data_IF_169583927963
#
_entry.id   IF_169583927963
#
_cell.length_a   1.000
_cell.length_b   1.000
_cell.length_c   1.000
_cell.angle_alpha   90.00
_cell.angle_beta   90.00
_cell.angle_gamma   90.00
#
_symmetry.space_group_name_H-M   'P 1'
#
loop_
_entity.id
_entity.type
_entity.pdbx_description
1 polymer ?
#
# COMPACT_ATOMS: atom_id res chain seq x y z
N UNK A 1 -21.77 -34.05 -8.44
CA UNK A 1 -20.11 -33.88 -8.38
C UNK A 1 -19.30 -32.65 -7.85
N UNK A 2 -18.74 -32.41 -6.75
CA UNK A 2 -17.79 -31.41 -6.70
C UNK A 2 -16.98 -30.72 -7.75
N UNK A 3 -16.41 -29.70 -8.25
CA UNK A 3 -15.74 -29.67 -9.35
C UNK A 3 -14.54 -30.46 -8.83
N UNK A 4 -14.02 -31.03 -9.83
CA UNK A 4 -12.28 -31.20 -9.61
C UNK A 4 -11.21 -30.10 -9.61
N UNK A 5 -10.85 -29.70 -8.46
CA UNK A 5 -9.57 -29.09 -8.91
C UNK A 5 -8.64 -29.27 -9.70
N UNK A 6 -8.37 -29.05 -10.75
CA UNK A 6 -6.90 -29.51 -10.96
C UNK A 6 -5.69 -28.99 -10.28
N UNK A 7 -4.54 -30.01 -10.25
CA UNK A 7 -3.64 -29.93 -9.89
C UNK A 7 -2.56 -28.18 -9.85
N UNK A 8 -2.53 -27.38 -9.31
CA UNK A 8 -1.73 -26.10 -9.37
C UNK A 8 -0.63 -26.00 -10.27
N UNK A 9 -0.01 -26.71 -11.30
CA UNK A 9 0.62 -27.00 -12.32
C UNK A 9 0.18 -26.61 -13.14
N UNK A 10 -0.98 -27.93 -13.33
CA UNK A 10 -2.23 -27.80 -14.66
C UNK A 10 -2.80 -26.58 -14.62
N UNK A 11 -3.18 -26.18 -13.55
CA UNK A 11 -4.21 -25.05 -13.50
C UNK A 11 -3.27 -23.54 -13.99
N UNK A 12 -1.80 -23.57 -13.78
CA UNK A 12 -1.07 -22.40 -14.12
C UNK A 12 -1.21 -22.55 -16.03
N UNK A 13 -0.62 -24.41 -15.97
CA UNK A 13 -0.48 -24.01 -17.75
C UNK A 13 -1.84 -23.98 -18.78
N UNK A 14 -2.85 -24.33 -17.91
CA UNK A 14 -4.10 -23.89 -18.51
C UNK A 14 -4.66 -22.38 -18.27
N UNK A 15 -4.39 -21.66 -17.50
CA UNK A 15 -4.25 -20.06 -17.41
C UNK A 15 -3.45 -20.06 -18.31
N UNK A 16 -2.19 -19.68 -18.39
CA UNK A 16 -1.27 -19.78 -19.49
C UNK A 16 -1.72 -19.76 -21.19
N UNK A 17 -1.80 -20.76 -21.36
CA UNK A 17 -2.90 -21.21 -22.50
C UNK A 17 -4.03 -20.69 -22.76
N UNK A 18 -5.01 -20.36 -22.03
CA UNK A 18 -6.11 -19.44 -22.09
C UNK A 18 -6.05 -17.92 -22.28
N UNK A 19 -4.59 -17.36 -21.69
CA UNK A 19 -3.74 -16.39 -21.68
C UNK A 19 -3.78 -15.69 -23.32
N UNK A 20 -2.98 -16.39 -23.34
CA UNK A 20 -2.03 -16.80 -24.45
C UNK A 20 -3.03 -16.79 -25.84
N UNK A 21 -4.29 -17.26 -25.87
CA UNK A 21 -5.70 -17.80 -26.52
C UNK A 21 -6.35 -16.17 -26.68
N UNK A 22 -6.62 -15.50 -25.16
CA UNK A 22 -7.34 -14.38 -25.10
C UNK A 22 -6.25 -12.95 -25.98
N UNK A 23 -5.05 -13.05 -25.62
CA UNK A 23 -4.37 -12.25 -25.74
C UNK A 23 -4.11 -12.18 -27.91
N UNK A 24 -3.96 -13.58 -28.18
CA UNK A 24 -4.20 -14.10 -29.96
C UNK A 24 -5.66 -13.13 -30.26
N UNK A 25 -7.11 -13.69 -29.59
CA UNK A 25 -8.09 -12.98 -29.89
C UNK A 25 -8.25 -11.72 -29.72
N UNK A 26 -7.25 -10.92 -28.55
CA UNK A 26 -7.63 -9.27 -28.77
C UNK A 26 -7.08 -8.82 -29.61
N UNK A 27 -5.66 -9.26 -30.38
CA UNK A 27 -4.97 -8.92 -31.80
C UNK A 27 -5.50 -8.78 -32.71
N UNK A 28 -6.46 -9.83 -32.89
CA UNK A 28 -7.27 -10.25 -34.23
C UNK A 28 -8.79 -9.62 -34.10
N UNK A 29 -9.38 -9.29 -32.83
CA UNK A 29 -10.18 -8.33 -33.06
C UNK A 29 -10.05 -6.59 -33.16
N UNK A 30 -8.78 -6.20 -32.33
CA UNK A 30 -7.67 -5.00 -32.78
C UNK A 30 -8.01 -4.87 -34.12
N UNK A 31 -7.05 -5.40 -35.18
CA UNK A 31 -6.94 -5.73 -36.39
C UNK A 31 -8.02 -5.22 -37.57
N UNK A 32 -9.14 -6.69 -36.97
CA UNK A 32 -10.32 -6.59 -37.70
C UNK A 32 -11.37 -5.34 -37.36
N UNK A 33 -11.12 -4.65 -36.38
CA UNK A 33 -11.81 -3.44 -36.17
C UNK A 33 -11.23 -1.90 -36.75
N UNK A 34 -9.98 -2.35 -37.30
CA UNK A 34 -9.05 -1.08 -37.68
C UNK A 34 -9.66 -0.27 -39.44
N UNK A 35 -10.84 -1.15 -39.90
CA UNK A 35 -11.02 -0.42 -41.62
C UNK A 35 -12.03 0.76 -40.55
N UNK A 36 -12.97 -0.10 -39.71
CA UNK A 36 -14.16 0.54 -38.96
C UNK A 36 -13.73 1.93 -38.60
N UNK A 37 -12.53 2.24 -38.13
CA UNK A 37 -11.69 2.88 -37.52
C UNK A 37 -11.10 4.38 -38.47
N UNK A 38 -10.68 3.85 -39.74
CA UNK A 38 -10.08 4.73 -40.59
C UNK A 38 -10.90 5.87 -41.18
N UNK A 39 -12.19 5.83 -40.48
CA UNK A 39 -13.04 6.99 -41.31
C UNK A 39 -13.25 8.10 -39.93
N UNK A 40 -12.62 7.97 -38.76
CA UNK A 40 -12.73 9.15 -37.87
C UNK A 40 -11.42 10.23 -37.85
N UNK A 41 -11.15 9.68 -38.95
CA UNK A 41 -9.49 10.65 -39.41
C UNK A 41 -10.32 11.99 -40.16
N UNK A 42 -10.31 13.14 -39.74
CA UNK A 42 -10.50 14.00 -40.62
C UNK A 42 -9.12 14.96 -40.96
N UNK A 43 -9.04 14.82 -42.57
CA UNK A 43 -7.80 15.18 -43.59
C UNK A 43 -7.58 16.72 -43.34
N UNK A 44 -8.96 17.39 -43.10
CA UNK A 44 -8.99 19.15 -43.34
C UNK A 44 -8.58 19.89 -41.88
N UNK A 45 -8.50 19.04 -41.46
CA UNK A 45 -7.70 19.68 -39.41
C UNK A 45 -6.40 19.64 -39.60
N UNK A 46 -6.35 20.47 -38.70
CA UNK A 46 -4.78 21.00 -38.42
C UNK A 46 -4.18 19.27 -37.21
N UNK A 47 -3.13 18.45 -37.21
CA UNK A 47 -2.26 17.51 -36.93
C UNK A 47 -2.75 18.27 -35.23
N UNK A 48 -2.56 18.69 -34.33
CA UNK A 48 -2.87 18.85 -33.35
C UNK A 48 -4.83 18.64 -32.75
N UNK A 49 -5.66 19.17 -33.92
CA UNK A 49 -6.66 19.30 -33.79
C UNK A 49 -7.43 17.72 -34.29
N UNK A 50 -6.78 16.88 -34.72
CA UNK A 50 -6.85 16.04 -35.25
C UNK A 50 -6.53 15.05 -34.10
N UNK A 51 -5.66 14.98 -34.13
CA UNK A 51 -5.16 14.31 -31.99
C UNK A 51 -6.67 14.26 -31.12
N UNK A 52 -6.96 15.42 -30.89
CA UNK A 52 -8.54 15.91 -30.03
C UNK A 52 -9.47 15.55 -30.41
N UNK A 53 -9.70 15.45 -31.86
CA UNK A 53 -11.03 15.20 -32.29
C UNK A 53 -11.02 13.45 -32.60
N UNK A 54 -10.07 12.71 -32.80
CA UNK A 54 -10.00 11.82 -32.87
C UNK A 54 -10.35 10.78 -31.77
N UNK A 55 -9.09 11.23 -30.35
CA UNK A 55 -9.40 10.78 -29.22
C UNK A 55 -10.31 10.95 -28.70
N UNK A 56 -11.55 12.24 -28.79
CA UNK A 56 -12.66 12.12 -28.41
C UNK A 56 -13.19 10.93 -29.52
N UNK A 57 -13.67 10.79 -30.43
CA UNK A 57 -14.24 10.07 -31.60
C UNK A 57 -14.30 8.74 -31.29
N UNK A 58 -12.95 8.17 -30.65
CA UNK A 58 -12.47 6.60 -30.18
C UNK A 58 -13.10 6.51 -28.86
N UNK A 59 -12.86 7.36 -28.19
CA UNK A 59 -13.74 7.33 -27.06
C UNK A 59 -15.66 6.93 -26.79
N UNK A 60 -16.18 7.45 -27.42
CA UNK A 60 -17.69 7.32 -28.22
C UNK A 60 -18.17 6.41 -29.00
N UNK A 61 -16.50 5.59 -29.82
CA UNK A 61 -16.91 4.58 -30.98
C UNK A 61 -17.61 3.41 -29.93
N UNK A 62 -18.44 2.58 -30.58
CA UNK A 62 -19.14 1.47 -30.33
C UNK A 62 -18.35 -0.01 -30.43
N UNK A 63 -17.18 -0.12 -31.38
CA UNK A 63 -16.46 -1.10 -31.96
C UNK A 63 -15.35 -0.65 -30.73
N UNK A 64 -14.93 0.75 -30.32
CA UNK A 64 -13.39 0.84 -29.62
C UNK A 64 -13.96 0.51 -28.05
N UNK A 65 -15.67 0.58 -27.34
CA UNK A 65 -16.07 0.71 -26.20
C UNK A 65 -16.31 -0.67 -26.17
N UNK A 66 -16.99 -1.44 -27.16
CA UNK A 66 -16.78 -2.82 -27.18
C UNK A 66 -15.60 -3.21 -26.92
N UNK A 67 -14.29 -3.60 -27.98
CA UNK A 67 -13.43 -4.06 -27.49
C UNK A 67 -12.64 -3.97 -26.43
N UNK A 68 -12.56 -2.49 -25.71
CA UNK A 68 -12.01 -2.35 -24.61
C UNK A 68 -13.01 -3.08 -23.36
N UNK A 69 -14.00 -3.24 -23.37
CA UNK A 69 -14.84 -4.54 -22.33
C UNK A 69 -14.98 -5.38 -22.52
N UNK A 70 -14.28 -5.88 -23.41
CA UNK A 70 -14.55 -7.54 -23.86
C UNK A 70 -12.79 -8.10 -23.45
N UNK A 71 -11.87 -6.94 -23.94
CA UNK A 71 -10.52 -7.71 -23.65
C UNK A 71 -9.69 -6.94 -22.63
N UNK A 72 -10.05 -5.54 -22.33
CA UNK A 72 -8.99 -5.03 -21.35
C UNK A 72 -9.67 -5.04 -19.68
N UNK A 73 -10.83 -4.24 -19.48
CA UNK A 73 -10.99 -4.47 -18.15
C UNK A 73 -12.34 -3.20 -18.19
N UNK A 74 -13.62 -3.56 -17.29
CA UNK A 74 -14.29 -2.31 -17.25
C UNK A 74 -14.11 -1.27 -15.68
N UNK A 75 -13.09 -1.84 -15.03
CA UNK A 75 -12.82 -1.46 -13.35
C UNK A 75 -12.14 0.04 -13.78
N UNK A 76 -13.14 1.11 -12.79
CA UNK A 76 -12.50 2.67 -12.77
C UNK A 76 -11.18 2.73 -12.70
N UNK A 77 -10.31 1.70 -11.68
CA UNK A 77 -8.91 1.97 -11.46
C UNK A 77 -8.00 2.03 -12.84
N UNK A 78 -8.56 1.07 -13.53
CA UNK A 78 -7.65 1.24 -15.15
C UNK A 78 -8.18 1.62 -15.81
N UNK A 79 -8.83 3.43 -15.80
CA UNK A 79 -9.26 3.85 -16.94
C UNK A 79 -7.96 4.54 -17.98
N UNK A 80 -6.99 4.52 -16.96
CA UNK A 80 -5.86 4.94 -17.50
C UNK A 80 -5.26 4.06 -18.35
N UNK A 81 -5.44 2.69 -18.08
CA UNK A 81 -5.36 1.65 -19.80
C UNK A 81 -6.12 1.75 -20.70
N UNK A 82 -7.21 1.68 -20.21
CA UNK A 82 -8.04 2.14 -21.26
C UNK A 82 -8.03 3.62 -22.40
N UNK A 83 -7.47 5.11 -21.75
CA UNK A 83 -7.20 5.60 -22.17
C UNK A 83 -5.76 5.24 -23.11
N UNK A 84 -4.97 5.03 -22.70
CA UNK A 84 -3.31 4.71 -22.84
C UNK A 84 -3.35 3.90 -24.33
N UNK A 85 -4.53 2.75 -24.26
CA UNK A 85 -5.04 2.34 -25.40
C UNK A 85 -5.30 2.58 -26.51
N UNK A 86 -6.56 3.45 -25.89
CA UNK A 86 -7.27 4.82 -27.00
C UNK A 86 -6.33 5.37 -27.79
N UNK A 87 -4.96 6.09 -26.93
CA UNK A 87 -4.07 6.72 -27.60
C UNK A 87 -3.41 6.16 -28.50
N UNK A 88 -3.02 4.79 -28.72
CA UNK A 88 -2.36 4.11 -29.70
C UNK A 88 -2.74 3.73 -30.64
N UNK A 89 -4.34 3.81 -30.46
CA UNK A 89 -4.73 3.81 -31.42
C UNK A 89 -5.06 5.19 -32.46
N UNK A 90 -5.46 5.92 -31.69
CA UNK A 90 -5.18 7.26 -32.28
C UNK A 90 -3.67 7.68 -33.21
N UNK A 91 -3.05 7.00 -32.07
CA UNK A 91 -1.56 7.32 -32.82
C UNK A 91 -1.27 6.75 -34.17
N UNK A 92 -1.89 5.14 -34.32
CA UNK A 92 -1.90 4.37 -35.60
C UNK A 92 -2.91 4.82 -36.71
N UNK A 93 -4.02 5.60 -36.17
CA UNK A 93 -4.92 6.28 -37.26
C UNK A 93 -4.32 7.51 -37.82
N UNK A 94 -3.57 8.14 -37.27
CA UNK A 94 -2.61 8.80 -37.70
C UNK A 94 -1.32 8.88 -38.09
N UNK A 95 -1.05 7.61 -38.35
CA UNK A 95 0.50 7.24 -38.64
C UNK A 95 1.94 7.76 -38.03
N UNK A 96 1.76 8.62 -36.87
CA UNK A 96 3.14 8.43 -35.71
C UNK A 96 3.42 7.33 -35.92
N UNK A 97 2.75 5.91 -35.19
CA UNK A 97 2.90 4.56 -35.12
C UNK A 97 2.61 3.72 -36.10
N UNK A 98 3.82 2.72 -36.11
CA UNK A 98 3.41 1.14 -37.04
C UNK A 98 2.09 0.47 -36.35
N UNK A 99 1.75 -0.33 -37.41
CA UNK A 99 1.00 -1.68 -36.60
C UNK A 99 1.25 -2.56 -35.58
N UNK A 100 2.84 -2.98 -35.87
CA UNK A 100 3.77 -3.95 -35.36
C UNK A 100 3.62 -3.02 -33.59
N UNK A 101 3.50 -1.69 -33.61
CA UNK A 101 3.85 -0.91 -32.69
C UNK A 101 1.90 -0.87 -31.51
N UNK A 102 1.09 -0.34 -32.01
CA UNK A 102 -0.04 -0.72 -31.61
C UNK A 102 -0.22 -2.60 -31.34
N UNK A 103 0.22 -3.80 -31.96
CA UNK A 103 0.00 -4.95 -31.92
C UNK A 103 0.36 -5.09 -30.62
N UNK A 104 1.73 -4.86 -30.42
CA UNK A 104 2.31 -5.19 -28.72
C UNK A 104 1.65 -3.78 -27.84
N UNK A 105 1.02 -3.09 -28.19
CA UNK A 105 0.27 -2.56 -27.10
C UNK A 105 -0.90 -3.22 -26.62
N UNK A 106 -1.52 -3.93 -27.92
CA UNK A 106 -2.67 -4.45 -27.57
C UNK A 106 -2.12 -6.01 -26.79
N UNK A 107 -1.39 -6.33 -27.39
CA UNK A 107 -1.11 -7.66 -26.37
C UNK A 107 -0.63 -7.56 -25.06
N UNK A 108 0.50 -6.13 -24.95
CA UNK A 108 0.41 -6.07 -23.08
C UNK A 108 -1.33 -6.04 -22.12
N UNK A 109 -1.58 -4.94 -23.02
CA UNK A 109 -3.18 -4.55 -22.16
C UNK A 109 -4.21 -5.62 -22.12
N UNK A 110 -4.31 -6.31 -23.28
CA UNK A 110 -5.41 -7.61 -23.19
C UNK A 110 -4.49 -8.61 -22.55
N UNK A 111 -3.27 -9.02 -22.13
CA UNK A 111 -2.33 -9.93 -21.01
C UNK A 111 -2.75 -9.50 -19.58
N UNK A 112 -2.61 -8.22 -19.13
CA UNK A 112 -3.20 -7.53 -17.85
C UNK A 112 -4.44 -7.80 -17.97
N UNK A 113 -5.36 -7.28 -18.51
CA UNK A 113 -7.14 -7.26 -19.00
C UNK A 113 -7.46 -8.99 -18.29
N UNK A 114 -7.09 -9.92 -18.82
CA UNK A 114 -7.06 -11.35 -18.87
C UNK A 114 -6.90 -11.84 -17.41
N UNK A 115 -5.52 -11.11 -17.05
CA UNK A 115 -5.14 -11.65 -15.73
C UNK A 115 -5.75 -10.45 -14.76
N UNK A 116 -6.62 -9.72 -15.03
CA UNK A 116 -7.59 -9.05 -13.72
C UNK A 116 -9.10 -10.27 -13.70
N UNK A 117 -9.32 -10.90 -14.81
CA UNK A 117 -10.55 -11.38 -15.09
C UNK A 117 -10.32 -13.09 -14.32
N UNK A 118 -9.48 -13.42 -14.92
CA UNK A 118 -9.06 -14.53 -14.23
C UNK A 118 -8.55 -14.98 -12.62
N UNK A 119 -7.97 -13.43 -12.18
CA UNK A 119 -7.21 -13.83 -11.35
C UNK A 119 -8.63 -13.27 -10.15
N UNK A 120 -9.63 -12.54 -10.88
CA UNK A 120 -10.71 -12.37 -9.85
C UNK A 120 -11.95 -13.69 -9.43
N UNK A 121 -11.95 -14.53 -10.50
CA UNK A 121 -12.60 -15.48 -10.69
C UNK A 121 -11.76 -16.71 -10.00
N UNK A 122 -10.28 -16.72 -9.65
CA UNK A 122 -9.13 -17.27 -8.64
C UNK A 122 -9.39 -16.98 -7.26
N UNK A 123 -9.82 -15.82 -6.96
CA UNK A 123 -9.79 -15.07 -5.83
C UNK A 123 -11.17 -15.39 -5.21
N UNK A 124 -12.27 -15.63 -5.61
CA UNK A 124 -13.53 -16.22 -5.33
C UNK A 124 -13.27 -17.79 -5.32
N UNK A 125 -12.59 -18.74 -5.54
CA UNK A 125 -12.01 -19.75 -5.19
C UNK A 125 -11.25 -19.99 -3.40
N UNK A 126 -10.18 -18.77 -3.81
CA UNK A 126 -9.66 -18.43 -2.76
C UNK A 126 -10.03 -17.92 -1.64
N UNK A 127 -11.06 -17.15 -1.63
CA UNK A 127 -12.20 -16.89 -0.29
C UNK A 127 -12.80 -17.88 0.01
N UNK A 128 -13.09 -18.78 -0.32
CA UNK A 128 -13.44 -19.98 0.40
C UNK A 128 -12.40 -20.16 1.33
N UNK A 129 -11.40 -20.72 1.25
CA UNK A 129 -9.98 -21.17 2.12
C UNK A 129 -9.51 -20.40 2.98
N UNK A 130 -9.52 -18.43 3.06
CA UNK A 130 -9.34 -17.26 3.79
C UNK A 130 -10.56 -17.18 4.54
N UNK A 131 -10.63 -17.10 5.99
CA UNK A 131 -11.67 -16.80 6.36
C UNK A 131 -12.05 -15.87 6.43
N UNK A 132 -13.47 -15.32 6.29
CA UNK A 132 -14.38 -14.03 5.36
C UNK A 132 -13.67 -12.84 6.13
N UNK A 133 -13.30 -12.65 7.48
CA UNK A 133 -12.65 -11.81 8.29
C UNK A 133 -11.44 -11.43 8.52
N UNK A 134 -10.48 -12.42 7.82
CA UNK A 134 -8.93 -12.38 7.43
C UNK A 134 -9.19 -11.39 5.89
N UNK A 135 -10.31 -11.63 5.45
CA UNK A 135 -9.90 -11.14 3.93
C UNK A 135 -10.07 -10.07 3.56
N UNK A 136 -10.26 -9.32 4.75
CA UNK A 136 -10.77 -7.57 4.85
C UNK A 136 -9.45 -7.16 5.24
N UNK A 137 -8.44 -8.20 5.24
CA UNK A 137 -6.79 -7.30 5.78
C UNK A 137 -5.74 -7.80 4.77
N UNK A 138 -6.57 -8.74 4.01
CA UNK A 138 -5.56 -8.95 2.74
C UNK A 138 -5.81 -7.73 1.60
N UNK A 139 -4.66 -7.36 0.99
CA UNK A 139 -4.40 -6.50 -0.14
C UNK A 139 -5.52 -7.07 -0.95
N UNK A 140 -6.77 -6.79 -1.62
CA UNK A 140 -7.57 -6.94 -2.72
C UNK A 140 -6.39 -7.71 -3.92
N UNK A 141 -5.52 -6.99 -4.28
CA UNK A 141 -4.37 -7.23 -5.25
C UNK A 141 -3.13 -8.44 -4.73
N UNK A 142 -3.67 -8.96 -3.63
CA UNK A 142 -2.55 -10.12 -3.37
C UNK A 142 -3.24 -11.31 -4.35
N UNK A 143 -3.26 -11.85 -4.50
CA UNK A 143 -3.10 -13.35 -4.95
C UNK A 143 -2.41 -13.98 -4.38
N UNK A 144 -2.99 -15.26 -4.20
CA UNK A 144 -2.38 -15.93 -3.37
C UNK A 144 -2.76 -17.53 -3.97
N UNK A 145 -1.38 -18.01 -4.38
CA UNK A 145 -1.38 -19.43 -4.85
C UNK A 145 -0.87 -20.50 -3.53
N UNK A 146 -2.13 -21.56 -4.46
CA UNK A 146 -2.35 -22.30 -3.11
C UNK A 146 -1.65 -23.89 -3.36
N UNK A 147 -1.12 -24.18 -2.99
CA UNK A 147 0.25 -25.33 -2.81
C UNK A 147 -0.96 -26.70 -3.10
N UNK A 148 -0.39 -27.85 -3.51
CA UNK A 148 -1.64 -29.03 -3.44
C UNK A 148 -2.23 -29.48 -1.91
N UNK A 149 -1.45 -29.69 -1.50
CA UNK A 149 -1.56 -29.47 0.27
C UNK A 149 -3.03 -28.68 1.16
N UNK A 150 -3.19 -27.35 0.08
CA UNK A 150 -3.85 -26.47 0.09
C UNK A 150 -3.33 -25.39 1.52
N UNK A 151 -2.10 -25.68 1.46
CA UNK A 151 -1.64 -23.98 2.10
C UNK A 151 -0.92 -23.44 1.25
N UNK A 152 -0.72 -22.17 1.13
CA UNK A 152 -0.93 -20.84 0.21
C UNK A 152 0.48 -20.75 0.15
N UNK A 153 1.34 -21.46 -1.15
CA UNK A 153 2.61 -21.31 -1.72
C UNK A 153 3.03 -19.72 -1.71
N UNK A 154 2.25 -19.42 -2.53
CA UNK A 154 2.77 -17.99 -3.23
C UNK A 154 2.09 -16.92 -2.78
N UNK A 155 2.76 -15.43 -2.40
CA UNK A 155 1.44 -14.24 -2.80
C UNK A 155 2.06 -13.81 -3.62
N UNK A 156 1.23 -13.45 -4.51
CA UNK A 156 1.49 -12.89 -5.72
C UNK A 156 0.50 -11.46 -5.70
N UNK A 157 0.96 -10.28 -6.65
CA UNK A 157 0.32 -9.38 -6.48
C UNK A 157 -0.92 -9.73 -8.34
N UNK A 158 -2.11 -9.04 -8.02
CA UNK A 158 -3.09 -9.11 -9.13
C UNK A 158 -2.35 -8.86 -10.56
N UNK A 159 -1.11 -7.84 -10.37
CA UNK A 159 -0.18 -7.25 -11.48
C UNK A 159 0.72 -7.82 -11.66
N UNK A 160 1.85 -8.22 -12.36
CA UNK A 160 3.36 -8.37 -12.28
C UNK A 160 3.69 -7.35 -11.76
N UNK A 161 3.96 -6.04 -12.52
CA UNK A 161 3.93 -4.82 -12.05
C UNK A 161 3.90 -4.22 -10.60
N UNK A 162 3.01 -5.23 -10.08
CA UNK A 162 2.98 -4.85 -8.72
C UNK A 162 3.60 -5.49 -7.75
N UNK A 163 3.66 -6.66 -8.05
CA UNK A 163 4.41 -7.66 -7.70
C UNK A 163 5.89 -7.53 -7.78
N UNK A 164 6.38 -6.99 -8.70
CA UNK A 164 7.81 -6.26 -8.82
C UNK A 164 7.47 -4.87 -7.96
N UNK A 165 6.38 -4.46 -7.64
CA UNK A 165 6.32 -2.82 -6.94
C UNK A 165 6.68 -3.27 -5.20
N UNK A 166 6.18 -4.85 -4.84
CA UNK A 166 5.87 -5.27 -3.68
C UNK A 166 7.05 -5.69 -2.99
N UNK A 167 7.89 -6.47 -4.09
CA UNK A 167 9.48 -6.58 -3.90
C UNK A 167 10.35 -5.50 -3.60
N UNK A 168 10.54 -4.47 -5.09
CA UNK A 168 10.99 -3.07 -4.95
C UNK A 168 10.52 -2.90 -2.99
N UNK A 169 9.18 -2.65 -2.41
CA UNK A 169 9.27 -2.08 -1.74
C UNK A 169 9.89 -2.85 -0.37
N UNK A 170 9.50 -3.98 -0.56
CA UNK A 170 10.23 -4.96 0.51
C UNK A 170 11.85 -4.87 0.91
N UNK A 171 12.79 -4.59 -0.82
CA UNK A 171 14.21 -4.29 -1.00
C UNK A 171 14.49 -3.46 0.05
N UNK A 172 13.36 -2.17 -0.93
CA UNK A 172 13.68 -0.56 -0.12
C UNK A 172 13.70 -0.30 1.50
N UNK A 173 12.57 -0.83 1.93
CA UNK A 173 12.42 -1.03 3.31
C UNK A 173 13.96 -1.58 3.93
N UNK A 174 13.96 -3.28 3.59
CA UNK A 174 14.93 -4.04 4.29
C UNK A 174 16.66 -2.87 4.16
N UNK A 175 16.30 -2.37 3.08
CA UNK A 175 17.51 -1.00 3.08
C UNK A 175 17.84 -0.24 3.79
N UNK A 176 16.69 0.31 4.15
CA UNK A 176 16.66 1.57 4.98
C UNK A 176 17.02 0.84 6.38
N UNK A 177 16.34 -0.34 6.86
CA UNK A 177 16.65 -0.76 8.08
C UNK A 177 18.18 -1.11 7.97
N UNK A 178 18.66 -1.91 7.66
CA UNK A 178 19.94 -2.00 7.80
C UNK A 178 20.93 -0.96 7.56
N UNK A 179 20.41 0.71 7.44
CA UNK A 179 21.78 1.80 7.34
C UNK A 179 20.75 2.43 8.08
N UNK A 180 19.79 2.45 9.00
CA UNK A 180 18.69 3.24 9.59
C UNK A 180 19.62 3.90 10.54
N UNK A 181 20.37 3.30 11.82
CA UNK A 181 21.65 3.74 12.10
C UNK A 181 22.30 5.14 11.63
N UNK A 182 22.72 4.38 10.39
CA UNK A 182 23.94 5.50 9.17
C UNK A 182 22.79 6.57 8.82
N UNK A 183 21.84 6.52 8.47
CA UNK A 183 20.84 7.69 8.60
C UNK A 183 20.69 8.40 8.93
N UNK A 184 20.21 7.97 10.45
CA UNK A 184 19.74 8.67 12.04
C UNK A 184 21.14 10.17 12.31
N UNK A 185 22.23 9.08 12.12
CA UNK A 185 23.71 10.03 12.38
C UNK A 185 24.04 10.83 11.66
N UNK A 186 23.63 10.24 10.47
CA UNK A 186 23.65 11.62 9.02
C UNK A 186 23.00 12.80 9.39
N UNK A 187 21.44 12.21 9.47
CA UNK A 187 20.27 13.16 9.71
C UNK A 187 20.83 14.33 11.44
N UNK A 188 21.39 13.45 12.05
CA UNK A 188 21.80 14.25 13.44
C UNK A 188 23.00 15.17 13.22
N UNK A 189 23.63 14.65 12.18
CA UNK A 189 25.20 15.83 11.54
C UNK A 189 24.52 16.49 11.16
N UNK A 190 23.84 16.51 10.09
CA UNK A 190 23.07 17.34 9.33
C UNK A 190 22.33 18.59 10.10
N UNK A 191 21.77 18.41 11.08
CA UNK A 191 20.75 19.60 12.20
C UNK A 191 21.97 20.57 12.51
N UNK A 192 23.36 19.65 12.52
CA UNK A 192 24.60 20.81 12.82
C UNK A 192 25.04 21.37 12.10
N UNK A 193 24.33 21.63 10.84
CA UNK A 193 25.28 21.95 9.31
C UNK A 193 25.54 23.91 9.60
N UNK A 194 26.59 24.25 9.36
CA UNK A 194 26.46 25.56 8.93
C UNK A 194 25.74 26.13 7.77
N UNK A 195 25.35 25.02 6.73
CA UNK A 195 24.32 25.27 5.68
C UNK A 195 22.94 25.17 6.26
N UNK A 196 22.47 26.16 6.02
CA UNK A 196 21.21 26.24 6.63
C UNK A 196 19.81 25.52 5.70
N UNK A 197 20.12 25.18 4.20
CA UNK A 197 19.32 24.33 3.60
C UNK A 197 19.41 23.14 4.03
N UNK A 198 20.56 22.47 4.18
CA UNK A 198 20.80 21.26 4.54
C UNK A 198 20.60 21.07 6.43
N UNK A 199 20.48 22.26 6.65
CA UNK A 199 19.90 21.77 8.77
C UNK A 199 18.46 22.00 8.13
N UNK A 200 17.37 22.42 7.50
CA UNK A 200 16.28 22.45 7.09
C UNK A 200 15.88 21.28 7.01
N UNK A 201 17.10 20.74 6.12
CA UNK A 201 16.36 19.59 5.31
C UNK A 201 16.46 18.47 6.21
N UNK A 202 17.47 18.38 7.38
CA UNK A 202 17.41 17.64 8.18
C UNK A 202 16.46 17.52 9.19
N UNK A 203 16.06 18.53 9.43
CA UNK A 203 14.98 19.20 10.54
C UNK A 203 13.82 18.26 10.13
N UNK A 204 13.51 19.03 8.96
CA UNK A 204 12.41 18.11 8.26
C UNK A 204 11.90 16.62 7.96
N UNK A 205 13.47 16.40 7.33
CA UNK A 205 13.40 14.84 7.29
C UNK A 205 13.00 13.78 9.11
N UNK A 206 14.04 14.87 9.91
CA UNK A 206 13.62 14.01 11.52
C UNK A 206 12.43 14.45 11.94
N UNK A 207 11.43 15.40 11.74
CA UNK A 207 9.89 15.52 11.57
C UNK A 207 9.33 14.54 10.56
N UNK A 208 9.55 14.04 9.87
CA UNK A 208 8.74 12.97 8.90
C UNK A 208 9.16 11.53 9.37
N UNK A 209 10.36 11.39 10.06
CA UNK A 209 11.00 10.18 10.32
C UNK A 209 9.96 10.10 12.12
N UNK A 210 10.22 10.84 12.33
CA UNK A 210 9.10 10.57 13.54
C UNK A 210 7.90 10.90 13.74
N UNK A 211 7.26 11.39 12.58
CA UNK A 211 6.10 11.59 12.82
C UNK A 211 5.11 10.95 11.52
N UNK A 212 5.76 11.01 10.53
CA UNK A 212 5.13 10.08 9.34
C UNK A 212 4.29 11.17 8.60
N UNK A 213 4.17 11.99 8.84
CA UNK A 213 3.76 13.16 7.99
C UNK A 213 4.23 13.20 6.84
N UNK A 214 3.58 14.06 5.89
CA UNK A 214 3.63 13.89 4.11
C UNK A 214 4.69 15.02 4.02
N UNK A 215 5.41 15.27 3.07
CA UNK A 215 6.23 16.22 2.76
C UNK A 215 6.12 17.91 2.46
N UNK A 216 4.90 17.21 1.64
CA UNK A 216 4.13 19.06 1.30
C UNK A 216 4.30 19.47 -0.02
N UNK A 217 4.03 20.08 -0.81
CA UNK A 217 4.20 21.03 -1.60
C UNK A 217 3.16 22.18 -1.67
N UNK A 218 3.97 23.57 -2.09
CA UNK A 218 2.80 24.84 -2.33
C UNK A 218 1.95 24.81 -2.57
N UNK A 219 1.05 25.56 -3.22
CA UNK A 219 -0.59 25.44 -4.05
C UNK A 219 -1.25 24.39 -3.97
N UNK A 220 -1.03 23.43 -2.80
CA UNK A 220 -1.90 21.87 -2.61
C UNK A 220 -3.56 22.78 -2.40
N UNK A 221 -4.24 22.27 -2.83
CA UNK A 221 -5.39 22.48 -2.13
C UNK A 221 -6.41 21.03 -2.39
N UNK A 222 -7.72 21.34 -1.44
CA UNK A 222 -9.00 20.12 -1.21
C UNK A 222 -9.98 21.34 -0.96
N UNK A 223 -11.05 20.22 -1.78
CA UNK A 223 -12.20 20.60 -1.71
C UNK A 223 -12.93 19.80 -0.26
N UNK A 224 -13.18 20.53 0.58
CA UNK A 224 -13.78 20.01 2.18
C UNK A 224 -15.28 20.26 2.25
N UNK A 225 -16.05 19.50 2.32
CA UNK A 225 -17.52 19.84 2.78
C UNK A 225 -17.58 20.51 4.71
N UNK A 226 -17.70 21.92 4.09
CA UNK A 226 -18.02 22.68 5.37
C UNK A 226 -19.76 22.73 5.89
N UNK A 227 -20.57 22.58 6.27
CA UNK A 227 -22.24 22.34 6.69
C UNK A 227 -22.77 22.25 5.17
N UNK A 228 -22.53 20.96 4.48
CA UNK A 228 -22.91 20.75 3.04
C UNK A 228 -22.04 21.63 1.66
N UNK A 229 -21.77 22.76 2.19
CA UNK A 229 -21.09 23.83 0.50
C UNK A 229 -19.48 23.17 0.65
N UNK A 230 -19.25 22.34 -0.66
CA UNK A 230 -17.53 22.41 -1.18
C UNK A 230 -16.99 23.89 -0.70
N UNK A 231 -15.44 24.02 0.20
CA UNK A 231 -14.79 24.87 0.61
C UNK A 231 -13.64 24.81 -0.33
N UNK A 232 -12.94 25.37 -0.98
CA UNK A 232 -11.28 24.93 -1.08
C UNK A 232 -10.52 25.11 -0.23
N UNK A 233 -9.81 24.21 0.32
CA UNK A 233 -8.99 24.48 1.45
C UNK A 233 -7.47 24.43 1.37
N UNK A 234 -6.56 25.65 1.69
CA UNK A 234 -5.26 25.11 1.26
C UNK A 234 -4.72 23.79 1.92
N UNK A 235 -4.27 22.74 1.59
CA UNK A 235 -3.58 21.59 2.15
C UNK A 235 -1.84 21.97 2.72
N UNK A 236 -1.15 21.56 4.28
CA UNK A 236 -0.06 21.55 4.31
C UNK A 236 0.90 19.62 4.45
N UNK A 237 2.24 19.93 4.62
CA UNK A 237 2.75 18.91 4.57
C UNK A 237 4.22 19.28 5.22
N UNK A 238 5.41 18.70 5.72
CA UNK A 238 6.50 18.57 6.34
C UNK A 238 7.11 19.93 6.08
N UNK A 239 7.16 20.36 4.36
CA UNK A 239 7.59 21.53 3.95
C UNK A 239 7.12 22.71 4.23
N UNK A 240 5.72 22.75 4.06
CA UNK A 240 4.89 23.63 3.93
C UNK A 240 3.77 24.10 5.33
N UNK A 241 4.61 23.71 6.55
CA UNK A 241 4.26 23.98 7.55
C UNK A 241 4.21 25.52 8.26
N UNK A 242 3.49 26.22 8.75
CA UNK A 242 3.25 27.33 9.25
C UNK A 242 3.50 27.67 10.98
N UNK A 243 3.56 28.94 10.78
CA UNK A 243 3.53 28.62 13.12
C UNK A 243 2.39 28.46 13.62
N UNK A 244 1.52 28.81 12.83
CA UNK A 244 0.26 28.75 13.51
C UNK A 244 0.53 26.77 13.38
N UNK A 245 0.53 26.17 12.71
CA UNK A 245 0.40 24.43 12.98
C UNK A 245 1.39 24.12 13.76
N UNK A 246 1.49 24.82 14.86
CA UNK A 246 2.98 24.36 15.77
C UNK A 246 2.39 24.62 16.72
N UNK A 247 2.25 23.45 17.91
CA UNK A 247 1.91 24.50 18.99
C UNK A 247 2.82 23.47 19.93
N UNK A 248 3.53 24.15 20.64
CA UNK A 248 4.74 24.04 21.82
C UNK A 248 3.69 23.87 23.34
N UNK A 249 3.69 22.39 23.67
CA UNK A 249 2.56 21.91 24.31
C UNK A 249 3.51 22.35 26.36
N UNK A 250 4.55 21.82 26.20
CA UNK A 250 6.48 21.97 27.09
C UNK A 250 7.20 21.32 26.48
N UNK A 251 8.39 21.54 27.28
CA UNK A 251 9.83 21.24 27.07
C UNK A 251 10.00 19.84 26.29
N UNK A 252 8.75 18.95 26.46
CA UNK A 252 9.45 17.52 25.99
C UNK A 252 8.00 17.20 25.12
N UNK A 253 7.40 17.74 24.61
CA UNK A 253 6.79 17.78 23.33
C UNK A 253 5.99 18.40 22.13
N UNK A 254 5.89 18.65 20.96
CA UNK A 254 5.29 19.57 20.09
C UNK A 254 4.24 18.71 19.48
N UNK A 255 2.92 19.58 19.21
CA UNK A 255 1.42 19.07 18.52
C UNK A 255 2.40 20.06 17.15
N UNK A 256 2.15 19.11 15.70
CA UNK A 256 1.61 19.74 14.94
C UNK A 256 0.19 19.18 14.12
N UNK A 257 -0.56 20.58 14.04
CA UNK A 257 -2.08 20.21 13.57
C UNK A 257 -1.93 20.70 12.05
N UNK A 258 -2.55 20.57 11.47
CA UNK A 258 -2.68 21.14 9.89
C UNK A 258 -4.05 20.21 9.06
N UNK A 259 -3.96 20.99 8.23
CA UNK A 259 -5.36 20.32 7.13
C UNK A 259 -4.28 19.56 5.94
N UNK A 260 -4.46 18.32 5.77
CA UNK A 260 -3.23 17.29 4.69
C UNK A 260 -4.06 17.53 3.72
N UNK A 261 -3.11 16.28 2.52
CA UNK A 261 -4.29 16.00 1.70
C UNK A 261 -5.18 15.56 1.54
N UNK A 262 -6.09 15.68 0.43
CA UNK A 262 -7.70 15.48 0.85
C UNK A 262 -8.67 16.22 1.71
N UNK A 263 -8.16 17.28 2.37
CA UNK A 263 -8.93 17.96 3.69
C UNK A 263 -8.94 17.19 4.86
N UNK A 264 -8.14 15.93 5.00
CA UNK A 264 -8.14 15.72 6.36
C UNK A 264 -7.00 16.06 7.69
N UNK A 265 -7.67 16.41 8.53
CA UNK A 265 -6.65 17.00 9.61
C UNK A 265 -5.58 16.20 9.94
N UNK A 266 -5.23 16.45 10.02
CA UNK A 266 -3.42 15.84 10.68
C UNK A 266 -3.03 16.39 12.20
N UNK A 267 -2.95 15.50 13.31
CA UNK A 267 -2.55 15.38 13.79
C UNK A 267 -1.30 14.53 14.52
N UNK A 268 -0.12 15.44 14.22
CA UNK A 268 0.97 14.65 14.92
C UNK A 268 1.86 15.05 15.94
N UNK A 269 2.61 14.04 17.12
CA UNK A 269 3.16 14.86 18.00
C UNK A 269 4.66 14.20 18.28
N UNK A 270 5.90 15.57 18.11
CA UNK A 270 6.93 15.01 18.02
C UNK A 270 7.50 15.33 19.66
N UNK A 271 8.51 13.95 19.75
CA UNK A 271 9.22 13.84 21.40
C UNK A 271 10.48 14.36 21.31
N UNK A 272 11.49 13.99 20.06
CA UNK A 272 12.50 14.57 20.03
C UNK A 272 12.81 16.20 21.06
N UNK A 273 13.04 16.10 22.50
CA UNK A 273 13.68 17.38 22.90
C UNK A 273 14.88 18.52 22.34
N UNK A 274 15.73 17.83 21.00
CA UNK A 274 16.58 18.42 20.28
C UNK A 274 15.82 18.83 19.17
N UNK A 275 14.79 18.08 18.57
CA UNK A 275 14.17 18.35 16.90
C UNK A 275 13.38 19.39 17.51
N UNK A 276 12.90 19.63 18.85
CA UNK A 276 11.65 20.56 19.24
C UNK A 276 12.41 21.94 19.61
N UNK A 277 13.07 21.89 20.43
CA UNK A 277 14.04 23.13 20.67
C UNK A 277 14.90 23.56 18.69
N UNK A 278 14.95 23.22 18.12
CA UNK A 278 15.21 23.28 17.10
C UNK A 278 14.09 24.13 15.91
N UNK A 279 12.68 23.19 16.25
CA UNK A 279 11.77 23.83 15.11
C UNK A 279 11.45 25.31 15.84
N UNK A 280 11.04 24.92 17.59
CA UNK A 280 11.14 26.65 18.21
C UNK A 280 11.49 27.66 17.50
N UNK A 281 12.96 27.27 17.43
CA UNK A 281 13.73 28.48 16.92
C UNK A 281 13.27 29.00 15.08
N UNK A 282 12.71 28.17 14.50
CA UNK A 282 12.54 28.44 13.56
C UNK A 282 11.03 29.28 13.10
N UNK A 283 10.17 28.65 13.88
CA UNK A 283 8.74 29.20 14.66
C UNK A 283 8.62 30.52 14.79
N UNK A 284 9.65 30.99 15.62
CA UNK A 284 10.07 32.06 16.05
C UNK A 284 10.48 33.11 15.21
N UNK A 285 11.18 32.95 14.72
CA UNK A 285 11.94 33.33 13.31
C UNK A 285 10.91 33.74 12.48
N UNK A 286 9.70 32.79 11.73
CA UNK A 286 8.76 32.79 11.05
C UNK A 286 7.63 33.63 11.21
N UNK A 287 7.75 33.99 12.59
CA UNK A 287 6.93 35.05 13.23
C UNK A 287 7.42 36.41 13.21
N UNK A 288 8.42 36.40 14.04
CA UNK A 288 9.47 37.81 13.52
C UNK A 288 9.94 38.52 11.85
N UNK A 289 9.69 37.74 11.01
CA UNK A 289 9.77 37.97 10.05
C UNK A 289 7.77 38.17 9.39
N UNK A 290 7.29 37.38 10.01
CA UNK A 290 5.88 37.52 9.32
C UNK A 290 5.82 36.81 7.92
N UNK A 291 6.79 35.36 8.09
CA UNK A 291 6.68 34.77 6.27
C UNK A 291 5.68 33.37 7.06
N UNK A 292 5.03 33.29 5.78
CA UNK A 292 3.70 32.21 5.58
C UNK A 292 4.03 30.28 6.02
N UNK A 293 5.82 30.60 6.10
CA UNK A 293 5.98 29.12 6.30
C UNK A 293 6.81 28.67 7.53
N UNK A 294 7.48 28.09 8.00
CA UNK A 294 8.54 27.88 9.26
C UNK A 294 9.79 27.72 8.45
N UNK A 295 9.74 27.23 7.63
CA UNK A 295 11.03 26.81 6.84
C UNK A 295 11.60 27.62 5.83
N UNK A 296 11.96 29.01 5.96
CA UNK A 296 12.73 29.27 5.53
C UNK A 296 14.01 29.73 5.96
N UNK A 297 14.77 30.12 5.29
CA UNK A 297 16.56 30.50 5.42
C UNK A 297 16.60 31.91 5.68
N UNK A 298 17.63 32.45 6.54
CA UNK A 298 18.51 33.46 7.20
C UNK A 298 17.81 34.75 5.89
N UNK A 299 17.85 34.79 4.97
CA UNK A 299 17.42 35.45 3.98
C UNK A 299 16.19 35.80 3.97
N UNK A 300 15.17 34.78 3.71
CA UNK A 300 13.79 34.84 4.28
C UNK A 300 13.27 33.69 2.70
N UNK A 301 14.57 33.39 1.98
CA UNK A 301 14.03 31.96 0.82
C UNK A 301 13.49 30.95 1.27
N UNK A 302 11.78 30.28 0.87
CA UNK A 302 11.30 29.03 1.55
C UNK A 302 11.97 28.22 1.41
N UNK A 303 12.02 27.27 1.91
CA UNK A 303 12.37 25.73 1.94
C UNK A 303 11.41 24.90 1.16
N UNK A 304 11.64 24.36 0.00
CA UNK A 304 10.40 23.72 -1.06
C UNK A 304 10.28 22.39 -0.99
N UNK A 305 9.75 21.42 -1.63
CA UNK A 305 10.05 19.86 -1.67
C UNK A 305 11.22 19.77 -2.94
N UNK A 306 11.76 20.27 -3.38
CA UNK A 306 12.72 20.21 -4.73
C UNK A 306 13.83 20.65 -3.94
N UNK A 307 14.30 21.20 -2.69
CA UNK A 307 14.99 21.51 -1.67
C UNK A 307 15.42 19.87 -1.38
N UNK A 308 14.11 19.37 -0.04
CA UNK A 308 14.18 18.40 0.15
C UNK A 308 14.79 16.87 -0.63
N UNK A 309 14.03 17.10 -2.16
CA UNK A 309 14.67 15.76 -3.07
C UNK A 309 16.00 15.74 -2.89
N UNK A 310 16.63 17.18 -3.00
CA UNK A 310 17.73 17.09 -3.65
C UNK A 310 19.20 17.17 -2.40
N UNK A 311 18.47 17.36 -0.98
CA UNK A 311 19.17 16.52 0.18
C UNK A 311 18.92 14.96 0.07
N UNK A 312 18.04 14.38 0.07
CA UNK A 312 17.87 13.12 -0.10
C UNK A 312 18.94 12.66 -1.17
N UNK A 313 18.25 12.73 -2.55
CA UNK A 313 19.63 12.73 -3.42
C UNK A 313 20.73 12.62 -3.11
N UNK A 314 21.11 13.20 -2.58
CA UNK A 314 22.82 13.48 -1.80
C UNK A 314 22.87 13.11 -0.75
N UNK A 315 22.23 12.31 -0.03
CA UNK A 315 22.60 12.09 1.40
C UNK A 315 22.41 10.59 1.41
N UNK A 316 20.90 9.79 1.00
CA UNK A 316 19.97 9.21 0.83
C UNK A 316 20.08 8.34 -0.66
N UNK A 317 20.97 7.72 -1.45
CA UNK A 317 20.90 7.32 -2.44
C UNK A 317 19.44 6.54 -2.70
N UNK A 318 18.59 6.58 -3.08
CA UNK A 318 17.54 5.33 -3.70
C UNK A 318 16.42 5.50 -2.55
N UNK A 319 16.78 6.35 -1.62
CA UNK A 319 15.63 6.75 -0.67
C UNK A 319 14.73 8.04 -0.82
N UNK A 320 13.49 7.80 -0.73
CA UNK A 320 12.51 9.31 -0.71
C UNK A 320 11.88 9.24 0.48
N UNK A 321 11.35 10.33 0.87
CA UNK A 321 10.88 10.86 1.97
C UNK A 321 9.79 10.07 2.53
N UNK A 322 9.05 9.55 1.14
CA UNK A 322 7.77 9.12 1.39
C UNK A 322 8.41 7.59 1.95
N UNK A 323 9.42 7.04 1.82
CA UNK A 323 9.48 5.69 2.06
C UNK A 323 10.01 5.59 3.90
N UNK A 324 9.73 6.59 4.67
CA UNK A 324 9.85 6.83 6.32
C UNK A 324 8.53 6.79 6.48
N UNK A 325 7.48 6.64 6.43
CA UNK A 325 6.42 7.11 5.87
C UNK A 325 5.94 5.54 5.95
N UNK A 326 6.06 4.95 4.52
CA UNK A 326 5.61 3.15 5.08
C UNK A 326 6.59 2.67 6.17
N UNK A 327 7.97 2.94 6.22
CA UNK A 327 8.28 2.35 7.76
C UNK A 327 7.74 2.34 8.58
N UNK A 328 7.49 3.90 8.85
CA UNK A 328 6.69 4.27 10.11
C UNK A 328 5.28 3.43 10.58
N UNK A 329 4.61 3.45 9.12
CA UNK A 329 3.78 2.54 9.13
C UNK A 329 3.40 1.10 9.57
N UNK A 330 4.41 0.38 9.03
CA UNK A 330 4.34 -1.03 9.26
C UNK A 330 5.62 -0.87 10.70
N UNK A 331 6.09 -0.45 11.14
CA UNK A 331 6.79 -0.41 12.22
C UNK A 331 5.41 -0.23 13.30
N UNK A 332 4.75 0.52 13.39
CA UNK A 332 2.98 0.53 14.05
C UNK A 332 2.82 -0.49 13.73
N UNK A 333 2.37 -0.94 12.86
CA UNK A 333 1.68 -2.08 13.27
C UNK A 333 2.59 -3.71 13.75
N UNK A 334 3.67 -3.52 13.11
CA UNK A 334 4.56 -4.82 14.06
C UNK A 334 4.55 -4.40 15.60
N UNK A 335 4.61 -3.44 16.05
CA UNK A 335 4.67 -2.76 17.56
C UNK A 335 3.33 -2.88 18.17
N UNK A 336 2.20 -2.94 17.23
CA UNK A 336 1.23 -3.04 17.77
C UNK A 336 0.43 -4.26 18.19
N UNK A 337 0.99 -5.26 16.72
CA UNK A 337 1.00 -6.78 16.65
C UNK A 337 1.62 -7.30 18.32
N UNK A 338 3.05 -6.88 18.12
CA UNK A 338 4.03 -7.10 19.28
C UNK A 338 3.05 -7.16 20.92
N UNK A 339 2.60 -5.76 20.97
CA UNK A 339 2.44 -5.63 22.62
C UNK A 339 0.96 -6.13 22.77
N UNK A 340 0.45 -6.66 21.50
CA UNK A 340 -1.12 -7.81 21.77
C UNK A 340 -0.68 -9.11 22.32
N UNK A 341 0.46 -9.69 21.65
CA UNK A 341 0.26 -11.32 21.38
C UNK A 341 0.27 -12.01 22.46
N UNK A 342 0.39 -12.05 23.70
CA UNK A 342 0.48 -12.24 24.67
C UNK A 342 -1.00 -12.45 25.97
N UNK A 343 -1.60 -11.16 25.55
CA UNK A 343 -3.09 -10.99 25.15
C UNK A 343 -4.02 -11.78 24.64
N UNK A 344 -3.22 -11.79 23.65
CA UNK A 344 -4.14 -12.85 22.17
C UNK A 344 -4.23 -14.38 22.86
N UNK A 345 -2.70 -14.88 23.12
CA UNK A 345 -2.45 -16.04 23.49
C UNK A 345 -3.25 -16.62 25.12
N UNK A 346 -3.59 -15.28 26.08
CA UNK A 346 -4.24 -15.46 26.84
C UNK A 346 -5.53 -15.79 26.55
N UNK A 347 -6.66 -15.30 25.40
CA UNK A 347 -7.45 -15.07 25.20
C UNK A 347 -7.73 -16.21 24.08
N UNK A 348 -7.17 -17.21 23.39
CA UNK A 348 -6.96 -18.44 22.96
C UNK A 348 -7.13 -19.58 23.80
N UNK A 349 -6.08 -19.37 24.94
CA UNK A 349 -6.28 -20.52 25.89
C UNK A 349 -7.16 -20.59 26.49
N UNK A 350 -8.00 -19.30 26.90
CA UNK A 350 -9.30 -19.23 27.76
C UNK A 350 -10.65 -19.82 26.91
N UNK A 351 -10.50 -19.83 25.70
CA UNK A 351 -11.59 -20.18 24.42
C UNK A 351 -11.23 -21.41 24.38
N UNK A 352 -9.97 -22.19 24.39
CA UNK A 352 -9.88 -23.75 24.56
C UNK A 352 -10.03 -24.41 25.48
N UNK A 353 -10.21 -23.84 26.55
CA UNK A 353 -10.54 -24.27 28.04
C UNK A 353 -12.02 -24.35 28.02
N UNK A 354 -12.79 -23.27 27.24
CA UNK A 354 -14.22 -23.31 27.73
C UNK A 354 -15.03 -24.49 26.68
N UNK A 355 -14.70 -25.61 25.79
CA UNK A 355 -14.59 -26.01 24.89
C UNK A 355 -15.42 -25.29 24.07
N UNK A 356 -15.83 -24.28 23.20
CA UNK A 356 -16.27 -23.52 22.35
C UNK A 356 -16.84 -24.45 21.25
N UNK A 357 -17.84 -24.51 20.88
CA UNK A 357 -18.38 -25.52 19.32
C UNK A 357 -17.47 -25.28 18.36
N UNK A 358 -17.28 -23.86 17.99
CA UNK A 358 -16.58 -23.73 17.11
C UNK A 358 -15.52 -22.89 17.60
N UNK A 359 -14.60 -23.71 17.18
CA UNK A 359 -13.28 -22.95 18.25
C UNK A 359 -12.19 -22.16 16.80
N UNK A 360 -12.16 -22.92 15.70
CA UNK A 360 -11.48 -22.18 14.54
C UNK A 360 -12.23 -20.86 14.19
N UNK A 361 -13.39 -20.39 14.52
CA UNK A 361 -14.27 -19.50 14.41
C UNK A 361 -14.07 -18.44 15.60
N UNK A 362 -13.58 -18.60 16.85
CA UNK A 362 -13.60 -17.92 17.87
C UNK A 362 -11.97 -17.62 18.26
N UNK A 363 -10.95 -18.33 17.79
CA UNK A 363 -9.98 -18.17 17.19
C UNK A 363 -9.76 -17.04 16.23
N UNK A 364 -9.89 -17.12 14.97
CA UNK A 364 -10.45 -16.18 14.03
C UNK A 364 -10.54 -14.79 14.50
N UNK A 365 -11.68 -14.44 15.28
CA UNK A 365 -12.35 -13.06 15.60
C UNK A 365 -11.18 -12.77 16.74
N UNK A 366 -10.46 -12.95 17.57
CA UNK A 366 -9.50 -12.80 18.58
C UNK A 366 -8.47 -12.29 17.41
N UNK A 367 -8.06 -13.08 16.14
CA UNK A 367 -6.72 -13.03 15.23
C UNK A 367 -7.08 -11.22 14.37
N UNK A 368 -8.55 -11.41 14.08
CA UNK A 368 -9.32 -10.29 13.27
C UNK A 368 -9.24 -8.79 14.26
N UNK A 369 -9.61 -8.92 15.43
CA UNK A 369 -9.70 -8.23 16.84
C UNK A 369 -8.39 -7.22 16.76
N UNK A 370 -7.02 -8.35 17.03
CA UNK A 370 -5.52 -7.77 16.67
C UNK A 370 -5.30 -7.21 15.91
N UNK A 371 -5.57 -7.48 14.56
CA UNK A 371 -5.04 -6.92 13.15
C UNK A 371 -5.88 -5.65 13.05
N UNK A 372 -7.19 -5.41 13.20
CA UNK A 372 -7.85 -4.19 13.40
C UNK A 372 -7.58 -3.19 13.80
N UNK A 373 -7.01 -3.74 15.48
CA UNK A 373 -6.30 -2.70 15.97
C UNK A 373 -4.79 -1.98 15.36
N UNK A 374 -4.58 -2.94 15.15
CA UNK A 374 -2.98 -2.77 14.46
C UNK A 374 -3.04 -1.73 13.51
N UNK A 375 -3.90 -2.12 12.61
CA UNK A 375 -4.20 -1.61 11.28
C UNK A 375 -4.88 0.34 11.49
N UNK A 376 -5.70 0.41 12.78
CA UNK A 376 -6.14 1.80 13.29
C UNK A 376 -5.32 2.48 13.45
N UNK A 377 -4.19 2.39 14.49
CA UNK A 377 -3.27 2.64 15.30
C UNK A 377 -2.13 3.06 14.06
N UNK A 378 -1.82 2.38 12.87
CA UNK A 378 -1.28 2.41 12.01
C UNK A 378 -1.78 4.23 11.04
N UNK A 379 -3.15 3.78 10.83
CA UNK A 379 -3.91 4.49 10.06
C UNK A 379 -4.01 6.12 11.07
N UNK A 380 -3.96 5.94 12.50
CA UNK A 380 -4.13 6.93 12.99
C UNK A 380 -2.64 8.12 13.04
N UNK A 381 -1.67 7.21 13.20
CA UNK A 381 -0.24 7.40 13.30
C UNK A 381 0.17 8.23 11.77
N UNK A 382 -0.89 7.45 10.69
CA UNK A 382 -0.51 8.79 9.55
C UNK A 382 -1.42 9.71 8.90
N UNK A 383 -2.33 9.61 10.04
CA UNK A 383 -3.51 10.85 9.82
C UNK A 383 -4.29 10.21 8.39
N UNK A 384 -4.50 8.84 8.42
CA UNK A 384 -5.35 8.48 7.36
C UNK A 384 -6.75 9.02 7.35
N UNK A 385 -7.32 9.25 6.45
CA UNK A 385 -9.13 9.02 6.49
C UNK A 385 -9.50 7.69 5.99
N UNK A 386 -8.88 6.25 5.71
CA UNK A 386 -9.56 5.55 5.06
C UNK A 386 -8.33 4.12 5.42
N UNK A 387 -8.98 3.46 6.73
CA UNK A 387 -8.01 2.15 6.74
C UNK A 387 -6.77 1.00 5.32
N UNK A 388 -7.99 0.83 4.65
CA UNK A 388 -7.84 1.04 3.09
C UNK A 388 -6.52 1.34 2.73
N UNK A 389 -6.09 2.24 2.45
CA UNK A 389 -5.18 3.23 2.01
C UNK A 389 -4.18 3.02 2.60
N UNK A 390 -4.33 3.05 4.28
CA UNK A 390 -2.93 2.45 5.29
C UNK A 390 -2.55 0.70 4.91
N UNK A 391 -3.73 -0.08 4.81
CA UNK A 391 -3.00 -1.15 4.37
C UNK A 391 -2.49 -1.19 3.31
N UNK A 392 -3.00 -1.02 2.14
CA UNK A 392 -2.43 -1.02 0.68
C UNK A 392 -1.63 -0.05 0.03
N UNK A 393 -1.46 0.51 0.34
CA UNK A 393 -0.12 1.77 0.16
C UNK A 393 1.01 2.25 1.24
N UNK A 394 0.39 1.55 2.36
CA UNK A 394 1.74 2.00 3.62
C UNK A 394 2.42 0.93 4.40
N UNK A 395 1.53 -0.37 4.48
CA UNK A 395 2.33 -1.13 5.43
C UNK A 395 2.75 -2.52 4.67
N UNK A 396 3.79 -3.03 5.36
CA UNK A 396 4.55 -4.07 4.32
C UNK A 396 3.51 -5.50 4.38
N UNK A 397 3.18 -5.77 3.52
CA UNK A 397 2.10 -7.18 3.95
C UNK A 397 2.85 -8.29 4.62
N UNK A 398 4.07 -8.27 4.31
CA UNK A 398 5.35 -9.22 5.14
C UNK A 398 4.83 -9.50 6.96
N UNK A 399 4.82 -8.44 7.37
CA UNK A 399 4.70 -8.31 8.75
C UNK A 399 3.03 -9.35 9.23
N UNK A 400 2.01 -8.79 8.20
CA UNK A 400 0.74 -9.18 8.74
C UNK A 400 1.04 -10.99 8.13
N UNK A 401 1.68 -11.58 6.88
CA UNK A 401 1.75 -12.41 5.98
C UNK A 401 2.48 -13.62 7.48
N UNK A 402 3.41 -12.66 8.16
CA UNK A 402 4.53 -14.07 8.98
C UNK A 402 3.59 -13.85 10.57
N UNK A 403 2.46 -12.75 10.73
CA UNK A 403 1.97 -13.53 11.80
C UNK A 403 1.03 -13.97 11.64
N UNK A 404 0.26 -14.01 10.65
CA UNK A 404 -0.90 -14.70 9.80
C UNK A 404 -0.22 -16.91 10.25
N UNK A 405 1.39 -16.41 9.27
CA UNK A 405 1.45 -18.00 9.40
C UNK A 405 2.00 -18.58 10.48
N UNK A 406 2.61 -17.87 11.44
CA UNK A 406 3.50 -18.14 12.08
C UNK A 406 3.05 -18.26 14.06
N UNK A 407 1.78 -17.34 13.75
CA UNK A 407 1.65 -17.03 15.17
C UNK A 407 2.73 -15.88 16.21
N UNK A 408 3.00 -15.47 15.45
CA UNK A 408 4.16 -14.18 15.64
C UNK A 408 4.43 -13.47 14.77
N UNK A 409 4.84 -11.77 15.00
CA UNK A 409 5.30 -10.95 14.45
C UNK A 409 6.90 -11.30 14.45
N UNK A 410 7.47 -11.92 15.74
CA UNK A 410 8.90 -12.09 15.24
C UNK A 410 9.70 -10.85 16.63
N UNK A 411 10.78 -11.08 16.57
CA UNK A 411 11.36 -10.01 17.36
C UNK A 411 11.82 -8.80 17.26
N UNK A 412 12.18 -8.55 15.99
CA UNK A 412 12.51 -7.28 15.43
C UNK A 412 11.43 -7.24 14.10
N UNK A 413 11.19 -6.11 13.45
CA UNK A 413 10.62 -5.36 12.28
C UNK A 413 11.40 -6.06 11.12
N UNK A 414 12.58 -6.06 11.33
CA UNK A 414 13.83 -6.55 9.99
C UNK A 414 13.44 -7.80 9.96
N UNK A 415 13.38 -8.60 11.01
CA UNK A 415 13.28 -9.99 11.16
C UNK A 415 12.08 -10.66 10.70
N UNK A 416 10.73 -9.92 10.72
CA UNK A 416 9.06 -9.72 10.32
C UNK A 416 9.05 -10.09 9.26
N UNK A 417 9.70 -8.88 8.13
CA UNK A 417 10.14 -8.73 6.66
C UNK A 417 10.85 -9.71 6.07
N UNK A 418 12.10 -9.86 6.90
CA UNK A 418 13.10 -11.19 6.19
C UNK A 418 12.55 -12.47 6.04
N UNK A 419 12.02 -12.43 6.93
CA UNK A 419 11.64 -14.09 6.82
C UNK A 419 10.82 -14.46 5.54
N UNK A 420 11.75 -15.27 4.64
CA UNK A 420 11.14 -15.20 3.22
C UNK A 420 10.04 -16.12 3.24
N UNK A 421 9.19 -16.23 3.77
CA UNK A 421 8.09 -16.75 3.68
C UNK A 421 7.25 -16.04 2.78
N UNK A 422 7.07 -16.34 1.36
CA UNK A 422 6.21 -15.90 0.27
C UNK A 422 5.08 -16.45 0.90
N UNK A 423 4.89 -17.27 1.66
CA UNK A 423 3.91 -18.37 2.20
C UNK A 423 2.95 -18.22 3.26
N UNK A 424 1.48 -17.77 2.59
CA UNK A 424 0.56 -17.64 3.79
C UNK A 424 0.53 -19.36 4.01
N UNK A 425 0.35 -20.09 4.95
CA UNK A 425 -0.01 -20.63 5.01
C UNK A 425 -0.90 -20.42 6.85
N UNK A 426 -2.28 -19.64 6.75
CA UNK A 426 -3.47 -19.89 7.90
C UNK A 426 -3.80 -20.68 8.17
N UNK A 427 -3.52 -20.99 9.13
CA UNK A 427 -3.98 -22.32 10.32
C UNK A 427 -4.51 -21.75 11.89
N UNK A 428 -5.67 -21.12 11.96
CA UNK A 428 -6.09 -20.81 13.22
C UNK A 428 -5.81 -21.35 14.10
N UNK A 429 -5.19 -23.29 14.25
CA UNK A 429 -4.94 -23.67 15.23
C UNK A 429 -3.40 -23.53 15.60
N UNK A 430 -2.82 -23.14 14.53
CA UNK A 430 -0.90 -22.82 14.97
C UNK A 430 -1.15 -21.94 15.95
N UNK A 431 -2.06 -20.89 16.18
CA UNK A 431 -2.14 -20.12 16.99
C UNK A 431 -2.49 -20.34 18.73
N UNK A 432 -3.21 -21.80 18.95
CA UNK A 432 -3.22 -22.58 19.88
C UNK A 432 -2.36 -23.08 20.15
N UNK A 433 -1.24 -23.70 19.09
CA UNK A 433 0.17 -24.63 19.82
C UNK A 433 0.96 -23.45 20.33
N UNK A 434 1.07 -22.26 19.60
CA UNK A 434 1.97 -21.23 19.91
C UNK A 434 1.50 -20.75 21.18
N UNK A 435 0.04 -20.41 21.71
CA UNK A 435 -0.49 -20.19 23.13
C UNK A 435 -0.07 -21.17 24.04
N UNK A 436 -0.52 -22.25 23.77
CA UNK A 436 -0.10 -23.32 25.16
C UNK A 436 1.30 -24.02 24.92
N UNK A 437 2.51 -23.75 23.95
CA UNK A 437 3.97 -23.63 24.18
C UNK A 437 4.45 -22.64 25.07
N UNK A 438 3.66 -21.46 25.05
CA UNK A 438 4.18 -20.19 25.87
C UNK A 438 3.72 -20.26 26.84
N UNK A 439 2.87 -21.49 27.89
CA UNK A 439 2.46 -21.94 28.79
C UNK A 439 3.56 -22.54 29.59
N UNK A 440 3.72 -21.48 30.68
CA UNK A 440 5.43 -22.17 31.66
C UNK A 440 5.21 -23.86 32.78
N UNK A 441 3.80 -23.84 32.31
CA UNK A 441 3.52 -24.80 33.34
C UNK A 441 2.34 -25.93 32.98
N UNK A 442 2.77 -26.96 31.91
CA UNK A 442 2.28 -28.19 31.85
C UNK A 442 2.02 -28.77 30.50
N UNK A 443 2.53 -29.90 30.24
CA UNK A 443 2.61 -30.83 29.24
C UNK A 443 1.36 -30.91 28.74
N UNK A 444 0.02 -30.33 28.00
CA UNK A 444 -1.16 -30.57 27.51
C UNK A 444 -0.65 -30.42 25.95
N UNK A 445 -0.98 -31.46 25.57
CA UNK A 445 -0.78 -31.25 23.69
C UNK A 445 -1.71 -30.47 23.11
N UNK A 446 -2.02 -30.29 22.05
CA UNK A 446 -3.39 -30.12 21.19
C UNK A 446 -3.83 -31.46 20.66
N UNK A 447 -3.08 -32.34 21.00
CA UNK A 447 -3.48 -33.64 20.63
C UNK A 447 -4.20 -34.15 22.01
N UNK A 448 -4.10 -34.03 23.00
CA UNK A 448 -4.99 -34.25 24.33
C UNK A 448 -6.21 -33.21 24.54
N UNK A 449 -6.06 -32.13 23.93
CA UNK A 449 -7.22 -31.57 23.78
C UNK A 449 -8.40 -32.13 22.77
N UNK A 450 -7.73 -32.16 21.46
CA UNK A 450 -8.84 -32.52 20.37
C UNK A 450 -9.31 -33.79 21.15
N UNK A 451 -7.91 -34.88 21.49
CA UNK A 451 -9.28 -36.24 22.14
C UNK A 451 -9.95 -35.98 23.33
N UNK A 452 -10.21 -34.91 23.98
CA UNK A 452 -11.11 -34.43 24.84
C UNK A 452 -12.55 -34.19 23.86
N UNK A 453 -12.24 -33.30 23.06
CA UNK A 453 -13.32 -33.22 22.47
C UNK A 453 -14.11 -34.11 21.45
N UNK A 454 -13.22 -34.89 21.24
CA UNK A 454 -13.87 -36.41 19.98
C UNK A 454 -14.63 -36.97 21.78
N UNK A 455 -14.25 -36.92 22.47
CA UNK A 455 -14.91 -37.69 23.80
C UNK A 455 -16.03 -37.15 23.94
N UNK A 456 -16.25 -35.91 24.16
CA UNK A 456 -17.25 -35.10 24.58
C UNK A 456 -18.91 -35.52 22.67
N UNK A 457 -18.16 -35.47 21.76
CA UNK A 457 -18.72 -35.72 20.30
C UNK A 457 -19.78 -37.62 20.41
N UNK A 458 -19.26 -38.40 21.68
CA UNK A 458 -19.16 -39.97 21.68
C UNK A 458 -19.91 -40.47 22.82
N UNK A 459 -20.14 -39.48 23.48
CA UNK A 459 -21.02 -39.72 24.87
C UNK A 459 -22.58 -38.47 24.61
#
# INVERSE_FOLDING_TARGET
MPPRFLPPEKQYQQDEANRAKHVKRAVQAAKAMLPGLMPLVDSSLTFEDQKRDVSRKLKENPLMVEFLNQYITTESEYASWRNTLIYRFRDYLLGTIKLKDLQAAVEAYASKGFETKEIANSQSALRKIIPAELREYMPDKIVVDVDPDGSIARVTDRFENERFTLEKKTERMMFILKQYNEIVATVKRDLQSSDEKIKLAALITSIIMETGIRPGKEGNAANVKIDGVKVEVETFGATTLGPQHVKLVRDNYATLEFIGKKGSTNLAVLSDASIIQILDSYVKRALTKGTKFIFVTEDGEPFDYRDLERYFRSRFKDIAPTDFRKLRATEQVFQSIAAQQDELYAEIRKVVSQGVSDLQQAIVEKITAVLEKAVAEAQAALSHDNADTTRRSYINPKVLLRFLSTGHVGKTLAEAILDGRTTLAFDPLRFVDVAMSKSASGHVTLRDILKNLTEIEAG
#
